data_IF_328691617899
#
_entry.id   IF_328691617899
#
_cell.length_a   1.000
_cell.length_b   1.000
_cell.length_c   1.000
_cell.angle_alpha   90.00
_cell.angle_beta   90.00
_cell.angle_gamma   90.00
#
_symmetry.space_group_name_H-M   'P 1'
#
loop_
_entity.id
_entity.type
_entity.pdbx_description
1 polymer ?
#
# COMPACT_ATOMS: atom_id res chain seq x y z
N UNK A 1 43.24 -41.02 32.99
CA UNK A 1 41.70 -40.64 33.22
C UNK A 1 42.16 -38.94 32.76
N UNK A 2 42.96 -38.19 33.05
CA UNK A 2 42.98 -36.69 33.38
C UNK A 2 43.31 -36.35 31.64
N UNK A 3 44.12 -37.06 31.06
CA UNK A 3 44.23 -37.01 29.35
C UNK A 3 43.45 -37.15 28.62
N UNK A 4 42.45 -38.07 29.11
CA UNK A 4 41.50 -38.67 27.98
C UNK A 4 40.69 -37.61 27.86
N UNK A 5 40.34 -36.78 29.19
CA UNK A 5 39.11 -36.06 29.54
C UNK A 5 39.78 -34.85 28.78
N UNK A 6 40.70 -34.35 28.82
CA UNK A 6 41.08 -32.89 28.27
C UNK A 6 41.18 -33.00 26.87
N UNK A 7 41.51 -34.57 26.15
CA UNK A 7 40.87 -34.67 24.46
C UNK A 7 40.06 -34.25 24.07
N UNK A 8 38.63 -35.13 24.98
CA UNK A 8 37.53 -35.03 24.51
C UNK A 8 36.60 -33.66 24.92
N UNK A 9 36.86 -33.30 25.97
CA UNK A 9 36.99 -31.45 26.21
C UNK A 9 37.59 -30.73 25.24
N UNK A 10 38.65 -30.87 24.51
CA UNK A 10 39.02 -30.27 23.14
C UNK A 10 38.16 -30.59 22.09
N UNK A 11 38.26 -31.82 21.60
CA UNK A 11 37.21 -32.28 20.29
C UNK A 11 35.56 -31.82 20.61
N UNK A 12 35.02 -31.78 21.98
CA UNK A 12 33.70 -30.72 21.84
C UNK A 12 33.60 -29.43 21.49
N UNK A 13 34.65 -28.64 22.42
CA UNK A 13 35.17 -27.11 21.82
C UNK A 13 34.85 -27.03 20.48
N UNK A 14 35.94 -28.32 19.57
CA UNK A 14 36.16 -27.80 18.18
C UNK A 14 35.26 -27.77 17.58
N UNK A 15 34.47 -28.76 17.94
CA UNK A 15 33.04 -29.01 17.02
C UNK A 15 31.99 -28.25 17.25
N UNK A 16 31.54 -27.69 18.20
CA UNK A 16 30.39 -26.35 18.55
C UNK A 16 31.57 -25.18 17.94
N UNK A 17 32.71 -24.89 17.95
CA UNK A 17 33.10 -24.03 17.09
C UNK A 17 33.04 -24.21 15.76
N UNK A 18 32.87 -25.13 15.16
CA UNK A 18 32.73 -25.84 13.18
C UNK A 18 31.36 -25.40 13.41
N UNK A 19 30.08 -25.76 14.52
CA UNK A 19 28.78 -25.59 13.97
C UNK A 19 28.57 -24.56 14.27
N UNK A 20 29.04 -23.71 15.22
CA UNK A 20 28.68 -21.81 14.75
C UNK A 20 29.37 -21.15 14.11
N UNK A 21 30.52 -21.92 13.14
CA UNK A 21 30.88 -21.09 11.57
C UNK A 21 29.99 -21.49 10.74
N UNK A 22 29.12 -22.36 10.90
CA UNK A 22 27.75 -23.03 9.50
C UNK A 22 26.54 -22.27 10.04
N UNK A 23 26.23 -21.53 10.50
CA UNK A 23 24.87 -20.83 10.33
C UNK A 23 25.08 -20.09 8.71
N UNK A 24 24.41 -20.65 7.90
CA UNK A 24 24.00 -20.23 6.63
C UNK A 24 23.36 -19.03 6.76
N UNK A 25 23.46 -17.90 6.27
CA UNK A 25 23.30 -16.44 6.20
C UNK A 25 21.63 -16.72 6.12
N UNK A 26 21.06 -15.90 7.10
CA UNK A 26 19.43 -15.97 7.40
C UNK A 26 18.78 -15.42 5.48
N UNK A 27 17.87 -16.60 5.23
CA UNK A 27 17.45 -15.93 4.21
C UNK A 27 16.46 -15.27 4.51
N UNK A 28 16.61 -13.99 2.97
CA UNK A 28 16.74 -12.77 3.12
C UNK A 28 14.74 -12.50 2.49
N UNK A 29 13.83 -12.83 3.95
CA UNK A 29 12.27 -13.19 3.41
C UNK A 29 11.76 -11.53 4.17
N UNK A 30 11.22 -11.33 2.78
CA UNK A 30 10.02 -10.24 2.96
C UNK A 30 8.55 -10.55 2.41
N UNK A 31 7.88 -9.83 2.87
CA UNK A 31 6.46 -10.10 2.95
C UNK A 31 6.19 -8.43 1.97
N UNK A 32 5.72 -8.56 0.94
CA UNK A 32 5.29 -7.60 0.23
C UNK A 32 3.34 -7.80 -0.21
N UNK A 33 2.68 -7.00 0.51
CA UNK A 33 1.29 -6.46 0.00
C UNK A 33 1.02 -5.92 -0.72
N UNK A 34 -0.43 -6.20 -1.42
CA UNK A 34 -1.05 -5.59 -2.41
C UNK A 34 -2.60 -5.22 -2.38
N UNK A 35 -3.22 -4.12 -2.65
CA UNK A 35 -4.83 -3.43 -2.35
C UNK A 35 -5.24 -4.61 -3.46
N UNK A 36 -6.65 -5.27 -4.15
CA UNK A 36 -7.36 -5.25 -4.65
C UNK A 36 -7.88 -4.77 -5.74
N UNK A 37 -6.92 -4.03 -6.30
CA UNK A 37 -7.39 -3.59 -7.57
C UNK A 37 -6.66 -3.37 -8.53
N UNK A 38 -6.24 -3.16 -9.99
CA UNK A 38 -5.31 -3.75 -11.07
C UNK A 38 -4.15 -2.82 -10.90
N UNK A 39 -3.68 -1.55 -10.79
CA UNK A 39 -2.94 -1.11 -10.77
C UNK A 39 -1.66 -1.60 -9.55
N UNK A 40 -2.29 -2.09 -8.44
CA UNK A 40 -1.73 -2.37 -7.14
C UNK A 40 -1.09 -4.10 -7.13
N UNK A 41 -2.15 -4.56 -8.01
CA UNK A 41 -1.45 -6.24 -8.70
C UNK A 41 -0.31 -6.01 -9.49
N UNK A 42 -0.06 -4.97 -10.22
CA UNK A 42 1.02 -4.79 -11.33
C UNK A 42 2.06 -4.30 -10.46
N UNK A 43 1.71 -3.29 -9.44
CA UNK A 43 2.89 -2.10 -8.70
C UNK A 43 3.46 -3.73 -7.98
N UNK A 44 2.41 -4.57 -6.91
CA UNK A 44 3.05 -5.71 -5.59
C UNK A 44 3.82 -6.55 -6.78
N UNK A 45 3.57 -7.27 -7.53
CA UNK A 45 4.63 -8.17 -8.48
C UNK A 45 5.49 -7.26 -9.11
N UNK A 46 6.02 -6.37 -9.66
CA UNK A 46 6.75 -5.30 -9.95
C UNK A 46 8.09 -5.25 -8.54
N UNK A 47 7.38 -4.89 -7.79
CA UNK A 47 8.45 -4.58 -6.10
C UNK A 47 8.40 -6.19 -5.91
N UNK A 48 7.47 -7.18 -5.76
CA UNK A 48 8.28 -8.36 -5.93
C UNK A 48 9.62 -9.04 -6.38
N UNK A 49 9.51 -8.87 -8.04
CA UNK A 49 10.66 -8.87 -9.34
C UNK A 49 11.95 -8.38 -8.90
N UNK A 50 11.36 -7.02 -8.31
CA UNK A 50 12.64 -6.01 -7.78
C UNK A 50 13.32 -6.42 -6.57
N UNK A 51 13.00 -7.22 -5.74
CA UNK A 51 13.68 -7.34 -4.07
C UNK A 51 13.98 -9.10 -4.87
N UNK A 52 13.18 -10.08 -5.41
CA UNK A 52 14.08 -11.09 -6.07
C UNK A 52 15.53 -10.91 -6.62
N UNK A 53 15.42 -9.64 -7.77
CA UNK A 53 16.49 -9.63 -8.18
C UNK A 53 17.62 -8.90 -7.39
N UNK A 54 17.53 -8.25 -6.25
CA UNK A 54 18.16 -7.97 -5.10
C UNK A 54 18.44 -9.17 -4.27
N UNK A 55 18.05 -10.53 -4.23
CA UNK A 55 18.36 -11.85 -3.67
C UNK A 55 17.23 -11.43 -2.46
N UNK A 56 16.26 -11.15 -2.56
CA UNK A 56 14.89 -11.64 -1.16
C UNK A 56 14.57 -12.84 -1.56
N UNK A 57 13.63 -13.91 -0.76
CA UNK A 57 12.95 -14.33 -1.11
C UNK A 57 11.67 -13.68 -0.83
N UNK A 58 11.02 -13.28 -1.63
CA UNK A 58 9.47 -12.20 -1.46
C UNK A 58 7.89 -12.99 -1.36
N UNK A 59 7.55 -13.30 -0.07
CA UNK A 59 6.11 -13.34 0.02
C UNK A 59 5.00 -12.40 -0.51
N UNK A 60 4.55 -12.26 -1.36
CA UNK A 60 3.58 -11.83 -2.05
C UNK A 60 1.92 -12.01 -1.59
N UNK A 61 1.54 -11.18 -0.64
CA UNK A 61 0.05 -11.06 0.08
C UNK A 61 -0.65 -10.23 -0.80
N UNK A 62 -1.69 -10.93 -1.66
CA UNK A 62 -2.61 -10.21 -2.63
C UNK A 62 -3.55 -9.61 -2.05
N UNK A 63 -4.58 -9.22 -3.24
CA UNK A 63 -6.15 -8.87 -2.65
C UNK A 63 -6.72 -8.24 -1.12
N UNK A 64 -6.02 -7.59 -0.93
CA UNK A 64 -6.18 -6.65 0.17
C UNK A 64 -6.90 -5.28 0.23
N UNK A 65 -7.82 -5.20 1.09
CA UNK A 65 -8.74 -3.71 1.16
C UNK A 65 -7.42 -3.00 1.70
N UNK A 66 -7.79 -1.53 1.09
CA UNK A 66 -6.92 -0.81 2.08
C UNK A 66 -6.54 -0.34 3.80
N UNK A 67 -7.88 -0.71 4.15
CA UNK A 67 -7.89 -1.26 5.80
C UNK A 67 -6.89 -2.66 6.30
N UNK A 68 -6.92 -4.08 5.76
CA UNK A 68 -6.47 -4.96 5.84
C UNK A 68 -4.67 -4.73 5.26
N UNK A 69 -4.60 -4.41 4.55
CA UNK A 69 -3.48 -3.56 4.26
C UNK A 69 -2.74 -3.19 5.28
N UNK A 70 -3.29 -1.94 5.56
CA UNK A 70 -2.54 -1.17 7.10
C UNK A 70 -2.56 -1.74 7.98
N UNK A 71 -3.93 -2.80 8.45
CA UNK A 71 -3.40 -3.99 9.45
C UNK A 71 -2.39 -4.84 9.50
N UNK A 72 -1.99 -4.76 8.10
CA UNK A 72 -0.80 -5.99 8.17
C UNK A 72 0.37 -5.52 7.96
N UNK A 73 0.44 -4.04 7.94
CA UNK A 73 1.60 -3.16 7.81
C UNK A 73 1.91 -3.00 9.42
N UNK A 74 0.89 -2.91 10.38
CA UNK A 74 0.91 -2.62 11.60
C UNK A 74 1.22 -3.68 12.89
N UNK A 75 0.50 -5.12 12.05
CA UNK A 75 1.02 -5.78 12.77
C UNK A 75 2.90 -6.83 12.83
N UNK A 76 3.07 -6.64 11.40
CA UNK A 76 4.08 -6.62 10.80
C UNK A 76 4.46 -8.27 9.82
N UNK A 77 2.71 -8.51 9.62
CA UNK A 77 2.40 -9.24 9.05
C UNK A 77 2.76 -8.78 7.15
N UNK A 78 2.97 -7.83 7.37
CA UNK A 78 3.67 -7.05 5.69
C UNK A 78 4.87 -6.11 6.27
N UNK A 79 5.30 -6.30 5.18
CA UNK A 79 6.94 -5.58 5.66
C UNK A 79 7.03 -4.14 4.93
N UNK A 80 5.90 -4.54 3.67
CA UNK A 80 6.27 -3.42 2.20
C UNK A 80 5.09 -3.97 1.67
N UNK A 81 4.36 -2.33 1.07
CA UNK A 81 3.54 -2.04 0.18
C UNK A 81 3.58 -0.65 -0.95
N UNK A 82 2.95 -0.74 -1.68
CA UNK A 82 2.77 0.87 -2.35
C UNK A 82 1.19 1.21 -1.65
N UNK A 83 1.51 1.87 -1.52
CA UNK A 83 0.22 3.13 -0.89
C UNK A 83 0.10 4.42 -1.27
N UNK A 84 -1.04 5.22 -1.03
CA UNK A 84 -1.64 6.53 -1.06
C UNK A 84 -1.43 7.31 -0.39
N UNK A 85 -1.13 8.53 -0.62
CA UNK A 85 -0.44 9.65 0.19
C UNK A 85 -2.29 10.10 1.14
N UNK A 86 -3.19 10.32 0.14
CA UNK A 86 -4.15 10.62 0.42
C UNK A 86 -5.41 9.46 1.39
N UNK A 87 -4.88 8.10 0.72
CA UNK A 87 -5.96 6.69 1.88
C UNK A 87 -4.58 7.03 3.58
N UNK A 88 -3.48 7.24 3.54
CA UNK A 88 -3.14 7.40 4.90
C UNK A 88 -3.47 8.81 5.57
N UNK A 89 -3.30 9.90 4.49
CA UNK A 89 -4.14 10.79 5.43
C UNK A 89 -5.45 10.67 5.91
N UNK A 90 -6.35 10.50 4.97
CA UNK A 90 -7.76 10.28 5.15
C UNK A 90 -8.39 9.51 5.90
N UNK A 91 -7.73 7.96 5.77
CA UNK A 91 -8.25 6.58 6.38
C UNK A 91 -7.59 6.37 7.52
N UNK A 92 -6.02 6.67 7.45
CA UNK A 92 -5.41 5.96 8.52
C UNK A 92 -4.87 7.11 9.67
N UNK A 93 -4.78 8.30 9.43
CA UNK A 93 -4.23 9.15 10.34
C UNK A 93 -5.80 10.10 10.40
N UNK A 94 -6.92 10.25 10.10
CA UNK A 94 -8.22 10.21 10.39
C UNK A 94 -7.82 11.74 10.41
N UNK A 95 -7.35 12.10 9.66
CA UNK A 95 -7.03 13.75 8.80
C UNK A 95 -8.42 14.36 7.58
N UNK A 96 -8.95 15.48 8.23
CA UNK A 96 -9.12 15.96 7.22
C UNK A 96 -9.02 16.00 5.38
N UNK A 97 -9.96 16.02 4.36
CA UNK A 97 -9.43 16.59 3.44
C UNK A 97 -9.30 18.33 3.20
N UNK A 98 -8.28 18.21 3.24
CA UNK A 98 -7.94 19.97 2.90
C UNK A 98 -7.94 20.42 1.59
N UNK A 99 -8.17 21.29 0.83
CA UNK A 99 -8.64 21.86 -0.44
C UNK A 99 -7.30 22.81 -0.83
N UNK A 100 -6.67 22.40 -2.10
CA UNK A 100 -5.17 23.35 -2.39
C UNK A 100 -4.18 22.94 -1.73
N UNK A 101 -3.78 22.01 -0.74
CA UNK A 101 -2.86 21.11 -0.69
C UNK A 101 -2.11 20.07 -1.91
N UNK A 102 -0.93 20.38 -2.29
CA UNK A 102 -0.68 20.27 -3.33
C UNK A 102 -0.14 18.74 -2.95
N UNK A 103 0.37 18.03 -4.06
CA UNK A 103 0.78 16.53 -3.91
C UNK A 103 2.05 15.82 -3.01
N UNK A 104 2.53 17.52 -3.29
CA UNK A 104 4.08 17.08 -2.81
C UNK A 104 3.87 17.41 -1.24
N UNK A 105 3.50 18.71 -1.30
CA UNK A 105 3.04 18.70 0.51
C UNK A 105 2.55 18.02 1.21
N UNK A 106 1.31 17.19 0.43
CA UNK A 106 0.68 16.51 1.33
C UNK A 106 1.50 14.74 1.63
N UNK A 107 2.34 14.34 0.76
CA UNK A 107 3.25 13.56 0.70
C UNK A 107 3.93 13.78 2.38
N UNK A 108 4.84 15.02 2.14
CA UNK A 108 5.78 15.25 3.02
C UNK A 108 4.91 15.53 4.94
N UNK A 109 4.15 15.65 3.91
CA UNK A 109 3.00 15.72 5.80
C UNK A 109 2.37 14.93 6.20
N UNK A 110 2.06 13.41 5.57
CA UNK A 110 2.13 11.74 5.78
C UNK A 110 3.51 11.53 6.22
N UNK A 111 4.56 11.65 5.15
CA UNK A 111 5.93 10.76 5.94
C UNK A 111 5.84 11.76 6.89
N UNK A 112 6.13 12.77 6.87
CA UNK A 112 6.57 13.29 8.81
C UNK A 112 5.46 12.64 10.01
N UNK A 113 4.55 12.27 9.88
CA UNK A 113 3.57 11.79 10.66
C UNK A 113 3.43 10.35 10.86
N UNK A 114 3.84 9.68 9.58
CA UNK A 114 3.66 8.10 9.71
C UNK A 114 4.96 7.62 10.08
N UNK A 115 6.18 8.95 10.01
CA UNK A 115 8.04 8.23 10.41
C UNK A 115 7.72 8.25 12.44
N UNK A 116 6.12 8.58 12.96
CA UNK A 116 5.77 8.74 14.25
C UNK A 116 5.07 7.42 14.64
N UNK A 117 4.70 6.76 13.46
CA UNK A 117 3.68 5.58 13.77
C UNK A 117 4.84 4.41 13.40
N UNK A 118 6.08 4.96 13.27
CA UNK A 118 6.79 3.34 13.06
C UNK A 118 7.06 3.17 11.56
N UNK A 119 6.18 3.83 10.38
CA UNK A 119 6.10 3.75 8.73
C UNK A 119 6.91 4.47 8.33
N UNK A 120 7.53 3.88 7.29
CA UNK A 120 9.10 4.25 6.63
C UNK A 120 8.38 4.88 4.75
N UNK A 121 8.10 6.21 4.64
CA UNK A 121 7.51 6.32 3.41
C UNK A 121 8.91 6.76 2.69
N UNK A 122 9.06 5.95 1.30
CA UNK A 122 9.93 5.80 0.59
C UNK A 122 9.82 7.20 -0.58
N UNK A 123 10.89 7.18 -1.76
CA UNK A 123 10.39 8.11 -2.94
C UNK A 123 9.07 7.87 -3.51
N UNK A 124 8.23 9.04 -3.55
CA UNK A 124 6.73 8.40 -4.16
C UNK A 124 6.85 8.04 -6.00
N UNK A 125 5.99 7.15 -6.53
CA UNK A 125 5.85 6.99 -7.44
C UNK A 125 5.13 8.14 -8.66
N UNK A 126 5.79 7.97 -9.67
CA UNK A 126 5.73 9.78 -10.41
C UNK A 126 3.97 9.83 -10.78
N UNK A 127 2.93 8.83 -10.31
CA UNK A 127 1.67 8.77 -10.96
C UNK A 127 0.56 9.95 -9.93
N UNK A 128 -0.33 10.57 -10.46
CA UNK A 128 -1.31 10.61 -9.32
C UNK A 128 -2.37 9.88 -10.25
N UNK A 129 -2.76 8.74 -9.12
CA UNK A 129 -3.84 8.19 -9.17
C UNK A 129 -5.38 8.55 -8.34
N UNK A 130 -5.75 9.23 -8.75
CA UNK A 130 -7.10 10.04 -7.95
C UNK A 130 -7.94 9.93 -8.47
N UNK A 131 -9.04 9.46 -7.64
CA UNK A 131 -10.80 9.73 -8.38
C UNK A 131 -11.47 10.49 -9.35
N UNK A 132 -11.73 10.12 -10.48
CA UNK A 132 -12.77 10.78 -11.44
C UNK A 132 -13.62 10.15 -12.20
N UNK A 133 -14.85 10.54 -12.52
CA UNK A 133 -15.88 9.86 -13.21
C UNK A 133 -15.61 10.02 -14.78
N UNK A 134 -15.69 9.21 -14.70
CA UNK A 134 -15.37 8.53 -16.46
C UNK A 134 -17.06 8.35 -17.17
N UNK A 135 -17.10 8.62 -18.34
CA UNK A 135 -18.30 8.57 -18.85
C UNK A 135 -18.51 8.26 -20.53
N UNK A 136 -19.42 7.54 -21.00
CA UNK A 136 -19.39 7.62 -22.50
C UNK A 136 -19.09 8.67 -22.92
N UNK A 137 -18.36 8.63 -24.73
CA UNK A 137 -18.75 10.09 -25.37
C UNK A 137 -19.79 10.34 -25.26
N UNK A 138 -20.64 9.71 -25.87
CA UNK A 138 -22.31 9.55 -26.39
C UNK A 138 -23.01 10.14 -25.19
N UNK A 139 -22.89 9.84 -24.11
CA UNK A 139 -23.59 10.11 -22.55
C UNK A 139 -23.08 11.79 -22.35
N UNK A 140 -21.63 12.25 -22.90
CA UNK A 140 -21.12 13.54 -22.59
C UNK A 140 -21.77 14.76 -23.57
N UNK A 141 -21.54 13.99 -24.82
CA UNK A 141 -22.24 14.68 -26.05
C UNK A 141 -23.68 15.20 -26.17
N UNK A 142 -25.09 14.07 -25.56
CA UNK A 142 -26.36 14.12 -25.24
C UNK A 142 -26.76 14.93 -24.29
N UNK A 143 -25.75 14.92 -23.02
CA UNK A 143 -26.33 15.92 -21.93
C UNK A 143 -25.29 17.08 -21.87
N UNK A 144 -24.42 17.33 -22.43
CA UNK A 144 -23.52 18.42 -22.64
C UNK A 144 -23.01 18.65 -20.89
N UNK A 145 -22.12 16.97 -21.16
CA UNK A 145 -21.54 16.99 -19.37
C UNK A 145 -20.37 16.98 -19.70
N UNK A 146 -19.25 17.89 -18.98
CA UNK A 146 -17.86 17.97 -18.66
C UNK A 146 -17.44 18.14 -17.95
N UNK A 147 -17.93 18.71 -17.05
CA UNK A 147 -17.52 18.88 -15.76
C UNK A 147 -18.32 18.25 -14.13
N UNK A 148 -18.02 18.04 -13.15
CA UNK A 148 -18.93 17.71 -11.74
C UNK A 148 -19.96 18.78 -11.85
N UNK A 149 -20.07 19.73 -11.85
CA UNK A 149 -20.85 20.77 -11.97
C UNK A 149 -22.01 20.26 -12.91
N UNK A 150 -21.54 20.52 -14.23
CA UNK A 150 -22.54 19.90 -14.94
C UNK A 150 -23.31 18.36 -14.67
N UNK A 151 -22.53 17.77 -14.51
CA UNK A 151 -22.93 15.87 -13.52
C UNK A 151 -24.37 16.47 -12.82
N UNK A 152 -23.54 17.08 -11.93
CA UNK A 152 -24.12 17.72 -10.33
C UNK A 152 -25.84 18.32 -10.80
N UNK A 153 -25.43 19.28 -12.13
CA UNK A 153 -27.06 19.88 -12.86
C UNK A 153 -27.92 19.01 -13.45
N UNK A 154 -27.37 17.77 -14.76
CA UNK A 154 -27.98 16.61 -14.65
C UNK A 154 -28.83 15.73 -13.38
N UNK A 155 -27.83 15.24 -12.65
CA UNK A 155 -28.65 15.32 -11.86
C UNK A 155 -29.72 15.48 -10.60
N UNK A 156 -29.67 17.08 -10.81
CA UNK A 156 -30.56 17.75 -9.97
C UNK A 156 -32.26 17.95 -11.20
N UNK A 157 -31.67 17.57 -12.99
CA UNK A 157 -32.75 17.68 -13.86
C UNK A 157 -33.72 16.26 -13.79
N UNK A 158 -32.55 15.65 -13.74
CA UNK A 158 -33.26 13.88 -14.11
C UNK A 158 -33.83 13.67 -12.36
N UNK A 159 -33.88 14.47 -11.33
CA UNK A 159 -33.84 13.69 -10.21
C UNK A 159 -33.50 12.78 -10.04
N UNK A 160 -31.84 12.72 -9.46
CA UNK A 160 -31.33 11.55 -9.55
C UNK A 160 -31.51 10.03 -10.43
N UNK A 161 -32.20 10.68 -10.97
CA UNK A 161 -32.35 8.95 -12.03
C UNK A 161 -31.00 8.55 -12.96
N UNK A 162 -29.86 9.17 -12.67
CA UNK A 162 -28.86 8.74 -13.54
C UNK A 162 -27.90 7.45 -13.07
N UNK A 163 -27.69 6.36 -13.32
CA UNK A 163 -27.02 5.56 -12.87
C UNK A 163 -25.57 5.24 -13.13
N UNK A 164 -24.58 5.66 -11.81
CA UNK A 164 -23.25 5.65 -11.55
C UNK A 164 -22.83 4.49 -11.24
N UNK A 165 -21.41 4.24 -11.50
CA UNK A 165 -20.88 2.63 -11.42
C UNK A 165 -19.74 3.15 -10.47
N UNK A 166 -19.69 2.77 -9.33
CA UNK A 166 -18.55 2.56 -8.27
C UNK A 166 -18.03 1.63 -8.07
N UNK A 167 -16.59 1.81 -7.50
CA UNK A 167 -16.00 0.28 -6.47
C UNK A 167 -16.43 0.76 -5.28
N UNK A 168 -16.65 -0.14 -4.28
CA UNK A 168 -16.88 -0.45 -3.02
C UNK A 168 -16.08 0.37 -2.21
N UNK A 169 -14.21 0.81 -2.12
CA UNK A 169 -13.43 1.99 -1.32
C UNK A 169 -14.53 3.30 -1.66
N UNK A 170 -14.11 3.81 -3.30
CA UNK A 170 -15.02 5.13 -3.28
C UNK A 170 -16.85 5.28 -2.35
N UNK A 171 -17.60 4.29 -2.30
CA UNK A 171 -18.68 4.27 -1.91
C UNK A 171 -18.47 4.77 -0.22
N UNK A 172 -17.47 4.28 0.26
CA UNK A 172 -17.81 4.31 1.65
C UNK A 172 -16.77 5.54 2.42
N UNK A 173 -15.45 5.65 1.77
CA UNK A 173 -14.46 6.82 2.06
C UNK A 173 -15.02 8.16 2.24
N UNK A 174 -14.78 8.70 3.33
CA UNK A 174 -14.90 10.34 3.50
C UNK A 174 -14.74 11.27 2.42
N UNK A 175 -14.37 10.90 1.64
CA UNK A 175 -13.55 11.72 0.26
C UNK A 175 -14.09 11.25 -0.62
N UNK A 176 -15.36 9.95 -0.72
CA UNK A 176 -15.56 9.34 -1.75
C UNK A 176 -16.92 9.98 -2.60
N UNK A 177 -17.77 9.19 -2.48
CA UNK A 177 -19.36 8.81 -2.39
C UNK A 177 -20.08 10.27 -1.51
N UNK A 178 -19.74 10.01 -0.02
CA UNK A 178 -20.37 10.96 0.66
C UNK A 178 -20.23 11.67 0.52
N UNK A 179 -19.11 12.45 -0.14
CA UNK A 179 -18.62 14.02 -0.62
C UNK A 179 -18.92 14.69 -1.47
N UNK A 180 -19.94 13.56 -2.36
CA UNK A 180 -20.61 14.52 -3.40
C UNK A 180 -21.87 14.40 -3.36
N UNK A 181 -22.29 14.07 -1.95
CA UNK A 181 -24.11 14.22 -1.85
C UNK A 181 -24.86 15.22 -1.18
#
# INVERSE_FOLDING_TARGET
MSRLISIISAMVLTLALIVMGCAAPAEKEVTVGNKNFTEEYVVGELMKQLLEDRGFKVNLVSDLSSMALRAGMESGDIDICADYTGTAWMVYLEHEYEPGVDNNQLYSLVKGEEEGNGFIWVNPIWNNNTYALASWPEFVEANNVTTLSDLAALYRDKEGKITTFVDFEWSVRPDGYPAMA
#
